data_IF_922959346118
#
_entry.id   IF_922959346118
#
_cell.length_a   1.000
_cell.length_b   1.000
_cell.length_c   1.000
_cell.angle_alpha   90.00
_cell.angle_beta   90.00
_cell.angle_gamma   90.00
#
_symmetry.space_group_name_H-M   'P 1'
#
loop_
_entity.id
_entity.type
_entity.pdbx_description
1 polymer ?
#
# COMPACT_ATOMS: atom_id res chain seq x y z
N UNK A 1 43.42 -73.71 41.87
CA UNK A 1 43.66 -71.86 42.63
C UNK A 1 43.80 -70.77 41.86
N UNK A 2 45.38 -70.97 41.07
CA UNK A 2 45.73 -70.15 40.50
C UNK A 2 45.26 -69.52 38.85
N UNK A 3 44.88 -70.63 38.49
CA UNK A 3 43.75 -69.70 36.70
C UNK A 3 42.67 -69.30 37.08
N UNK A 4 41.72 -69.41 38.20
CA UNK A 4 40.63 -67.99 38.37
C UNK A 4 40.98 -67.13 38.66
N UNK A 5 42.44 -66.27 39.28
CA UNK A 5 42.77 -65.17 39.06
C UNK A 5 43.28 -64.45 37.25
N UNK A 6 43.98 -65.17 36.66
CA UNK A 6 43.87 -65.16 35.12
C UNK A 6 42.88 -64.67 34.71
N UNK A 7 42.01 -65.61 35.19
CA UNK A 7 40.54 -65.45 34.27
C UNK A 7 39.61 -64.03 34.11
N UNK A 8 39.71 -63.81 35.69
CA UNK A 8 39.17 -62.38 36.37
C UNK A 8 40.31 -61.52 35.80
N UNK A 9 41.25 -61.49 35.41
CA UNK A 9 42.19 -60.37 35.31
C UNK A 9 41.86 -59.89 34.34
N UNK A 10 41.96 -61.32 32.93
CA UNK A 10 41.44 -61.34 31.42
C UNK A 10 40.28 -60.68 31.63
N UNK A 11 39.20 -60.78 32.07
CA UNK A 11 37.55 -60.17 31.68
C UNK A 11 37.79 -58.78 32.24
N UNK A 12 38.45 -58.08 33.47
CA UNK A 12 38.24 -57.09 33.53
C UNK A 12 39.48 -56.32 32.81
N UNK A 13 40.24 -56.80 31.88
CA UNK A 13 40.90 -56.03 30.96
C UNK A 13 39.86 -55.85 29.86
N UNK A 14 39.36 -56.58 29.15
CA UNK A 14 38.28 -56.86 28.26
C UNK A 14 37.43 -55.74 28.50
N UNK A 15 36.61 -56.11 29.93
CA UNK A 15 35.20 -54.62 30.39
C UNK A 15 36.04 -53.13 30.27
N UNK A 16 37.30 -52.79 30.73
CA UNK A 16 37.95 -51.60 30.36
C UNK A 16 38.01 -51.15 29.16
N UNK A 17 38.29 -51.98 28.47
CA UNK A 17 38.06 -51.87 26.68
C UNK A 17 37.10 -51.57 26.31
N UNK A 18 36.36 -52.05 26.09
CA UNK A 18 34.95 -52.06 26.11
C UNK A 18 34.71 -50.92 26.79
N UNK A 19 34.51 -50.53 27.95
CA UNK A 19 34.14 -49.35 28.26
C UNK A 19 35.12 -47.64 27.71
N UNK A 20 36.09 -47.86 27.43
CA UNK A 20 37.14 -46.98 26.85
C UNK A 20 36.66 -46.88 25.07
N UNK A 21 36.15 -47.91 24.06
CA UNK A 21 35.60 -47.78 22.79
C UNK A 21 34.39 -47.28 23.26
N UNK A 22 33.31 -47.76 24.63
CA UNK A 22 31.59 -46.89 24.24
C UNK A 22 32.07 -46.09 24.19
N UNK A 23 33.23 -44.83 25.37
CA UNK A 23 33.27 -43.87 25.59
C UNK A 23 33.82 -42.95 24.56
N UNK A 24 35.02 -43.16 23.51
CA UNK A 24 34.72 -42.52 22.78
C UNK A 24 33.81 -42.54 21.23
N UNK A 25 33.50 -43.83 21.56
CA UNK A 25 31.95 -43.80 20.50
C UNK A 25 31.35 -42.45 20.88
N UNK A 26 30.95 -42.33 21.99
CA UNK A 26 30.01 -41.97 22.82
C UNK A 26 30.20 -40.71 22.47
N UNK A 27 31.50 -39.58 22.65
CA UNK A 27 32.00 -38.29 22.55
C UNK A 27 32.11 -38.00 20.88
N UNK A 28 32.33 -38.71 20.65
CA UNK A 28 32.49 -39.10 18.66
C UNK A 28 31.13 -38.31 18.24
N UNK A 29 30.22 -39.42 18.82
CA UNK A 29 28.86 -38.94 18.43
C UNK A 29 28.36 -37.34 18.86
N UNK A 30 28.32 -37.17 20.25
CA UNK A 30 28.33 -35.64 20.78
C UNK A 30 29.18 -34.86 19.93
N UNK A 31 30.22 -35.12 19.65
CA UNK A 31 30.82 -33.82 19.15
C UNK A 31 30.55 -33.41 17.63
N UNK A 32 29.87 -34.58 16.83
CA UNK A 32 29.27 -34.77 15.15
C UNK A 32 27.46 -33.87 15.97
N UNK A 33 27.08 -33.94 16.97
CA UNK A 33 26.00 -33.64 17.30
C UNK A 33 26.13 -31.74 17.40
N UNK A 34 27.18 -31.60 18.20
CA UNK A 34 27.42 -30.36 18.25
C UNK A 34 27.99 -29.89 16.94
N UNK A 35 28.58 -30.18 16.12
CA UNK A 35 28.94 -29.61 14.86
C UNK A 35 27.78 -29.42 14.08
N UNK A 36 26.37 -30.38 14.26
CA UNK A 36 25.23 -29.92 13.15
C UNK A 36 24.67 -29.38 13.75
N UNK A 37 24.88 -28.64 15.02
CA UNK A 37 24.20 -28.01 15.52
C UNK A 37 24.76 -26.14 15.40
N UNK A 38 25.93 -26.43 15.16
CA UNK A 38 26.89 -25.25 15.25
C UNK A 38 26.37 -24.66 13.60
N UNK A 39 26.51 -25.72 12.75
CA UNK A 39 26.58 -24.81 11.30
C UNK A 39 24.97 -25.01 11.18
N UNK A 40 24.14 -25.37 11.83
CA UNK A 40 22.27 -25.14 11.63
C UNK A 40 22.24 -23.40 12.03
N UNK A 41 22.78 -23.01 13.14
CA UNK A 41 22.96 -21.96 13.80
C UNK A 41 23.77 -20.71 12.85
N UNK A 42 24.80 -21.10 11.91
CA UNK A 42 25.73 -20.76 11.33
C UNK A 42 24.88 -19.97 10.10
N UNK A 43 24.23 -21.38 9.30
CA UNK A 43 23.18 -21.39 8.64
C UNK A 43 21.93 -20.02 8.93
N UNK A 44 21.49 -20.19 9.39
CA UNK A 44 20.58 -18.98 10.20
C UNK A 44 20.88 -17.83 10.48
N UNK A 45 22.20 -17.74 11.09
CA UNK A 45 22.73 -16.65 10.75
C UNK A 45 23.13 -15.61 9.94
N UNK A 46 23.34 -16.21 8.45
CA UNK A 46 23.53 -15.90 7.10
C UNK A 46 22.51 -15.75 6.95
N UNK A 47 21.07 -15.88 6.61
CA UNK A 47 20.09 -15.99 6.35
C UNK A 47 19.21 -14.88 6.91
N UNK A 48 19.52 -14.67 8.41
CA UNK A 48 19.09 -13.41 8.88
C UNK A 48 19.80 -12.36 8.57
N UNK A 49 20.92 -12.46 8.08
CA UNK A 49 21.41 -11.12 7.58
C UNK A 49 21.63 -10.75 6.31
N UNK A 50 21.40 -11.96 5.40
CA UNK A 50 20.27 -11.78 4.09
C UNK A 50 19.33 -11.28 4.14
N UNK A 51 18.53 -11.62 5.24
CA UNK A 51 16.95 -10.87 5.14
C UNK A 51 17.26 -9.37 5.80
N UNK A 52 18.22 -9.47 6.39
CA UNK A 52 18.02 -8.14 6.82
C UNK A 52 18.37 -6.96 6.05
N UNK A 53 19.26 -7.23 5.38
CA UNK A 53 20.25 -6.37 3.96
C UNK A 53 19.32 -6.11 3.42
N UNK A 54 18.32 -7.51 2.67
CA UNK A 54 17.08 -6.82 1.77
C UNK A 54 15.92 -6.06 2.50
N UNK A 55 15.56 -6.15 3.77
CA UNK A 55 14.68 -5.28 4.56
C UNK A 55 15.51 -3.78 4.74
N UNK A 56 16.93 -3.67 4.96
CA UNK A 56 17.23 -2.00 5.10
C UNK A 56 17.30 -1.65 3.29
N UNK A 57 17.54 -2.15 2.13
CA UNK A 57 17.47 -2.12 0.92
C UNK A 57 16.49 -1.29 0.77
N UNK A 58 14.74 -2.53 0.86
CA UNK A 58 13.41 -2.03 0.96
C UNK A 58 13.07 -1.01 1.59
N UNK A 59 13.92 -0.91 2.47
CA UNK A 59 13.39 0.50 4.11
C UNK A 59 13.64 1.92 2.95
N UNK A 60 15.29 1.95 2.56
CA UNK A 60 15.82 2.47 1.50
C UNK A 60 15.40 3.31 0.10
N UNK A 61 14.66 2.75 -0.21
CA UNK A 61 13.75 2.21 -1.48
C UNK A 61 12.76 3.36 -1.35
N UNK A 62 11.66 2.24 0.07
CA UNK A 62 10.70 3.21 0.46
C UNK A 62 10.70 5.02 0.96
N UNK A 63 11.99 5.18 1.68
CA UNK A 63 12.79 6.42 2.12
C UNK A 63 12.29 7.28 0.89
N UNK A 64 12.94 6.97 -0.16
CA UNK A 64 13.57 7.67 -1.36
C UNK A 64 12.23 8.07 -2.28
N UNK A 65 11.58 7.06 -2.04
CA UNK A 65 9.93 7.15 -2.93
C UNK A 65 9.17 7.80 -1.49
N UNK A 66 9.15 8.18 -0.52
CA UNK A 66 8.43 9.06 0.12
C UNK A 66 9.32 10.39 0.36
N UNK A 67 10.13 10.48 0.14
CA UNK A 67 11.01 11.98 0.43
C UNK A 67 10.46 12.73 -1.45
N UNK A 68 10.64 11.62 -2.64
CA UNK A 68 10.29 12.27 -3.80
C UNK A 68 8.89 12.65 -3.66
N UNK A 69 7.77 11.81 -2.89
CA UNK A 69 6.39 12.12 -2.86
C UNK A 69 6.14 13.22 -1.63
N UNK A 70 6.92 13.62 -1.22
CA UNK A 70 7.19 15.06 -0.41
C UNK A 70 7.29 15.99 -1.18
N UNK A 71 8.23 16.12 -1.98
CA UNK A 71 8.36 17.37 -3.34
C UNK A 71 7.07 17.14 -4.44
N UNK A 72 6.07 16.38 -4.33
CA UNK A 72 5.05 17.14 -4.87
C UNK A 72 4.18 17.40 -4.39
N UNK A 73 3.99 17.71 -2.69
CA UNK A 73 2.91 18.74 -2.34
C UNK A 73 1.62 17.78 -2.44
N UNK A 74 1.61 16.17 -2.13
CA UNK A 74 0.14 15.32 -1.93
C UNK A 74 -0.39 16.02 -0.95
N UNK A 75 -1.40 16.65 -1.10
CA UNK A 75 -2.48 17.39 0.17
C UNK A 75 -3.80 16.53 0.51
N UNK A 76 -3.75 15.31 1.50
CA UNK A 76 -4.66 14.80 1.74
C UNK A 76 -5.82 15.42 2.45
N UNK A 77 -7.39 15.11 1.59
CA UNK A 77 -8.22 15.09 2.12
C UNK A 77 -8.37 14.80 3.83
N UNK A 78 -9.16 16.06 5.02
CA UNK A 78 -8.95 15.98 6.21
C UNK A 78 -10.06 14.70 6.22
N UNK A 79 -10.85 15.08 5.50
CA UNK A 79 -12.72 13.58 5.59
C UNK A 79 -12.61 13.66 4.13
N UNK A 80 -13.87 12.73 4.44
CA UNK A 80 -14.85 12.47 3.14
C UNK A 80 -15.58 13.66 2.85
N UNK A 81 -16.40 14.14 3.38
CA UNK A 81 -17.26 14.99 3.29
C UNK A 81 -16.28 16.60 3.56
N UNK A 82 -15.54 17.05 3.79
CA UNK A 82 -14.94 17.91 3.55
C UNK A 82 -14.42 17.95 2.03
N UNK A 83 -13.94 16.96 1.78
CA UNK A 83 -13.47 16.18 -0.19
C UNK A 83 -14.64 16.50 -0.83
N UNK A 84 -15.62 16.09 -0.27
CA UNK A 84 -17.13 16.05 -1.54
C UNK A 84 -17.69 17.87 -1.40
N UNK A 85 -17.55 18.20 -0.37
CA UNK A 85 -17.93 19.56 -0.09
C UNK A 85 -17.12 20.32 -0.76
N UNK A 86 -16.00 20.79 -0.98
CA UNK A 86 -14.77 21.76 -1.97
C UNK A 86 -15.08 21.30 -3.04
N UNK A 87 -15.05 20.15 -3.73
CA UNK A 87 -15.66 19.62 -5.11
C UNK A 87 -16.70 20.28 -5.56
N UNK A 88 -17.42 19.95 -4.98
CA UNK A 88 -18.89 20.52 -5.09
C UNK A 88 -19.16 22.39 -5.29
N UNK A 89 -18.55 22.63 -4.32
CA UNK A 89 -18.50 24.07 -3.46
C UNK A 89 -17.70 25.37 -4.81
N UNK A 90 -16.94 24.30 -5.37
CA UNK A 90 -16.05 25.20 -6.91
C UNK A 90 -16.89 24.68 -7.45
N UNK A 91 -17.56 23.90 -7.25
CA UNK A 91 -18.10 24.09 -9.08
C UNK A 91 -19.17 24.98 -8.76
N UNK A 92 -20.11 25.06 -8.10
CA UNK A 92 -21.31 26.30 -7.84
C UNK A 92 -20.36 27.29 -7.96
N UNK A 93 -19.07 27.62 -6.96
CA UNK A 93 -19.02 29.01 -6.97
C UNK A 93 -18.18 30.10 -8.91
N UNK A 94 -18.26 28.77 -9.39
CA UNK A 94 -18.29 29.10 -10.69
C UNK A 94 -19.66 29.21 -11.87
N UNK A 95 -20.36 29.28 -11.36
CA UNK A 95 -21.85 29.37 -11.76
C UNK A 95 -22.40 28.35 -12.53
N UNK A 96 -21.16 26.83 -12.41
CA UNK A 96 -21.91 25.25 -13.25
C UNK A 96 -22.91 24.70 -12.30
N UNK A 97 -24.30 24.73 -13.00
CA UNK A 97 -24.95 23.75 -12.39
C UNK A 97 -24.95 22.56 -12.42
N UNK A 98 -24.81 21.53 -11.01
CA UNK A 98 -24.89 20.23 -10.81
C UNK A 98 -26.37 20.04 -10.84
N UNK A 99 -26.22 18.76 -12.33
CA UNK A 99 -27.75 18.13 -11.79
C UNK A 99 -27.55 16.57 -11.81
N UNK A 100 -26.51 16.04 -10.85
CA UNK A 100 -26.46 15.35 -10.55
C UNK A 100 -25.48 14.61 -9.55
N UNK A 101 -25.61 14.07 -8.62
CA UNK A 101 -24.29 13.60 -7.61
C UNK A 101 -23.95 12.43 -7.56
N UNK A 102 -22.72 12.01 -7.64
CA UNK A 102 -22.84 10.10 -6.48
C UNK A 102 -21.72 10.31 -5.78
N UNK A 103 -21.54 9.98 -4.64
CA UNK A 103 -20.61 9.88 -4.20
C UNK A 103 -20.55 8.47 -3.87
N UNK A 104 -19.04 7.27 -3.66
CA UNK A 104 -18.90 6.22 -3.81
C UNK A 104 -18.31 5.74 -2.30
N UNK A 105 -17.91 6.83 -1.40
CA UNK A 105 -17.60 6.76 -0.48
C UNK A 105 -16.00 6.72 -0.47
N UNK A 106 -15.06 6.01 0.95
CA UNK A 106 -13.57 6.18 0.52
C UNK A 106 -13.50 4.91 0.63
N UNK A 107 -12.50 4.24 -1.02
CA UNK A 107 -11.70 2.58 -0.87
C UNK A 107 -11.12 2.46 0.76
N UNK A 108 -10.87 0.84 0.56
CA UNK A 108 -9.55 0.55 1.22
C UNK A 108 -8.36 0.85 1.17
N UNK A 109 -8.02 1.81 0.14
CA UNK A 109 -7.06 2.48 -0.23
C UNK A 109 -6.83 3.90 -0.25
N UNK A 110 -8.39 4.13 1.09
CA UNK A 110 -8.19 5.26 1.32
C UNK A 110 -8.65 6.49 0.07
N UNK A 111 -9.32 6.40 -1.07
CA UNK A 111 -9.29 7.02 -1.93
C UNK A 111 -10.95 7.18 -2.05
N UNK A 112 -11.53 8.68 -1.73
CA UNK A 112 -12.59 9.02 -2.01
C UNK A 112 -13.23 9.07 -3.70
N UNK A 113 -13.96 9.20 -4.26
CA UNK A 113 -14.51 9.58 -5.52
C UNK A 113 -15.79 9.97 -5.71
N UNK A 114 -15.89 10.98 -5.71
CA UNK A 114 -17.57 11.52 -6.67
C UNK A 114 -17.63 11.88 -8.25
N UNK A 115 -18.58 11.36 -8.32
CA UNK A 115 -18.84 11.63 -10.30
C UNK A 115 -20.11 12.46 -10.29
N UNK A 116 -20.28 13.02 -10.99
CA UNK A 116 -20.99 14.50 -10.96
C UNK A 116 -21.18 14.60 -12.59
N UNK A 117 -22.70 15.12 -12.72
CA UNK A 117 -22.93 15.29 -14.25
C UNK A 117 -23.34 16.98 -13.84
N UNK A 118 -22.63 17.81 -14.94
CA UNK A 118 -22.41 19.42 -14.62
C UNK A 118 -23.12 19.74 -15.80
N UNK A 119 -23.78 21.38 -15.60
CA UNK A 119 -24.71 21.69 -17.15
C UNK A 119 -24.00 23.14 -17.02
N UNK A 120 -23.33 23.71 -17.77
CA UNK A 120 -22.83 25.17 -17.91
C UNK A 120 -22.41 25.74 -19.14
N UNK A 121 -21.59 26.88 -19.31
CA UNK A 121 -21.26 27.51 -20.45
C UNK A 121 -19.38 26.47 -20.55
N UNK A 122 -19.37 26.05 -21.42
CA UNK A 122 -17.95 25.53 -21.73
C UNK A 122 -16.57 26.32 -21.36
N UNK A 123 -16.59 27.84 -21.26
CA UNK A 123 -15.70 28.36 -20.49
C UNK A 123 -15.87 27.99 -18.91
N UNK A 124 -17.05 28.13 -18.23
CA UNK A 124 -16.90 28.34 -16.74
C UNK A 124 -16.45 26.60 -16.37
N UNK A 125 -17.10 25.55 -17.07
CA UNK A 125 -16.09 24.12 -16.86
C UNK A 125 -14.89 24.57 -17.10
N UNK A 126 -14.13 24.82 -17.79
CA UNK A 126 -13.42 25.07 -17.59
C UNK A 126 -12.04 25.90 -16.67
N UNK A 127 -12.90 26.46 -15.97
CA UNK A 127 -12.70 27.12 -15.03
C UNK A 127 -12.97 26.53 -13.36
N UNK A 128 -13.80 25.57 -14.01
CA UNK A 128 -14.36 24.83 -12.33
C UNK A 128 -12.49 23.53 -12.43
N UNK A 129 -12.07 23.09 -13.45
CA UNK A 129 -11.51 22.65 -13.59
C UNK A 129 -9.94 23.33 -13.08
N UNK A 130 -9.75 24.38 -13.42
CA UNK A 130 -8.82 25.08 -13.48
C UNK A 130 -9.24 25.43 -11.20
N UNK A 131 -9.64 26.48 -10.87
CA UNK A 131 -10.53 25.92 -9.24
C UNK A 131 -9.99 24.74 -8.74
N UNK A 132 -10.31 22.95 -9.16
CA UNK A 132 -10.04 22.23 -8.69
C UNK A 132 -8.71 21.94 -8.44
N UNK A 133 -7.62 22.71 -9.31
CA UNK A 133 -6.15 22.75 -9.03
C UNK A 133 -6.12 23.48 -7.71
N UNK A 134 -6.77 24.82 -7.52
CA UNK A 134 -6.26 25.25 -6.29
C UNK A 134 -6.68 24.61 -4.72
N UNK A 135 -7.66 23.52 -5.22
CA UNK A 135 -8.15 23.10 -3.59
C UNK A 135 -6.84 22.89 -2.50
N UNK A 136 -7.22 22.71 -1.27
CA UNK A 136 -6.51 22.52 -0.50
C UNK A 136 -5.76 21.09 -0.49
N UNK A 137 -6.58 20.60 -1.02
CA UNK A 137 -6.74 18.94 -1.48
C UNK A 137 -5.74 18.50 -2.53
N UNK A 138 -5.18 17.61 -3.10
CA UNK A 138 -4.68 17.12 -4.42
C UNK A 138 -5.98 16.11 -4.66
N UNK A 139 -6.47 16.30 -5.94
CA UNK A 139 -7.52 15.98 -6.58
C UNK A 139 -7.21 15.91 -7.82
N UNK A 140 -7.56 14.36 -8.38
CA UNK A 140 -7.54 14.26 -9.68
C UNK A 140 -8.76 13.82 -10.83
N UNK A 141 -8.87 14.12 -11.54
CA UNK A 141 -10.01 13.73 -12.33
C UNK A 141 -9.69 12.31 -13.29
N UNK A 142 -10.80 11.39 -13.03
CA UNK A 142 -10.45 10.35 -13.59
C UNK A 142 -10.88 9.90 -15.18
N UNK A 143 -12.22 10.73 -14.97
CA UNK A 143 -13.00 10.64 -16.24
C UNK A 143 -13.92 12.23 -16.35
N UNK A 144 -13.54 12.71 -17.63
CA UNK A 144 -14.35 14.03 -18.71
C UNK A 144 -15.04 13.80 -19.61
N UNK A 145 -15.93 13.51 -19.61
CA UNK A 145 -16.94 13.66 -20.76
C UNK A 145 -17.46 14.45 -20.87
N UNK A 146 -17.29 15.46 -22.18
CA UNK A 146 -18.06 16.86 -22.43
C UNK A 146 -18.78 16.53 -23.92
N UNK A 147 -20.40 16.72 -23.40
CA UNK A 147 -21.03 16.53 -24.32
C UNK A 147 -22.21 18.36 -25.17
N UNK A 148 -21.76 18.66 -26.35
CA UNK A 148 -22.63 19.44 -26.44
C UNK A 148 -24.53 18.99 -26.37
N UNK A 149 -24.99 19.75 -25.63
CA UNK A 149 -26.45 19.61 -25.59
C UNK A 149 -27.69 19.67 -26.54
N UNK A 150 -27.49 18.78 -27.35
CA UNK A 150 -28.21 19.39 -28.96
C UNK A 150 -29.78 19.21 -28.68
N UNK A 151 -30.26 19.26 -27.60
CA UNK A 151 -31.76 19.19 -27.24
C UNK A 151 -32.12 20.72 -26.97
N UNK A 152 -31.18 21.51 -26.67
CA UNK A 152 -31.44 22.93 -26.75
C UNK A 152 -32.04 23.43 -28.10
N UNK A 153 -31.20 22.97 -29.11
CA UNK A 153 -31.58 23.33 -30.40
C UNK A 153 -33.43 23.07 -31.24
N UNK A 154 -34.32 22.41 -30.35
CA UNK A 154 -34.89 21.96 -30.80
C UNK A 154 -36.42 22.92 -30.31
N UNK A 155 -36.43 23.27 -29.65
CA UNK A 155 -37.00 24.28 -29.22
C UNK A 155 -36.97 25.52 -29.94
N UNK A 156 -38.00 25.37 -31.31
CA UNK A 156 -38.24 26.46 -31.87
C UNK A 156 -38.08 27.81 -31.77
N UNK A 157 -37.14 28.48 -31.05
CA UNK A 157 -36.86 29.69 -30.76
C UNK A 157 -35.33 29.95 -30.75
N UNK A 158 -34.63 29.68 -32.40
CA UNK A 158 -33.17 29.56 -33.00
C UNK A 158 -32.51 30.83 -32.40
N UNK A 159 -33.05 31.98 -31.93
CA UNK A 159 -32.30 33.06 -31.89
C UNK A 159 -31.77 33.45 -30.87
N UNK A 160 -31.71 32.97 -29.33
CA UNK A 160 -31.12 32.92 -27.84
C UNK A 160 -30.61 31.74 -27.67
N UNK A 161 -30.06 30.49 -27.69
CA UNK A 161 -29.47 29.49 -27.08
C UNK A 161 -28.03 30.28 -27.36
N UNK A 162 -27.02 30.63 -26.09
CA UNK A 162 -25.88 30.75 -26.16
C UNK A 162 -25.35 29.85 -26.93
N UNK A 163 -24.00 29.73 -27.67
CA UNK A 163 -23.22 28.96 -28.75
C UNK A 163 -22.48 28.91 -27.09
N UNK A 164 -22.08 27.59 -26.77
CA UNK A 164 -21.39 27.33 -25.56
C UNK A 164 -21.75 26.61 -24.15
N UNK A 165 -23.13 26.15 -24.38
CA UNK A 165 -23.58 25.30 -22.99
C UNK A 165 -23.60 24.09 -23.64
N UNK A 166 -22.53 23.61 -22.45
CA UNK A 166 -21.97 22.04 -22.61
C UNK A 166 -22.66 21.39 -21.31
N UNK A 167 -22.82 19.65 -21.63
CA UNK A 167 -22.86 18.63 -20.54
C UNK A 167 -21.63 18.29 -20.32
N UNK A 168 -21.39 18.19 -19.19
CA UNK A 168 -20.07 17.07 -18.27
C UNK A 168 -20.55 16.41 -17.63
N UNK A 169 -19.79 14.55 -17.97
CA UNK A 169 -19.78 13.65 -16.58
C UNK A 169 -18.66 13.63 -16.25
N UNK A 170 -17.63 14.12 -15.22
CA UNK A 170 -17.04 14.08 -14.44
C UNK A 170 -16.95 13.31 -13.24
N UNK A 171 -15.71 12.51 -13.35
CA UNK A 171 -15.11 11.39 -12.16
C UNK A 171 -13.88 12.19 -11.90
N UNK A 172 -14.12 12.64 -10.42
CA UNK A 172 -13.00 13.17 -9.34
C UNK A 172 -12.68 12.51 -8.33
N UNK A 173 -11.14 11.82 -7.99
CA UNK A 173 -10.58 10.90 -6.79
C UNK A 173 -10.00 12.00 -6.27
N UNK A 174 -9.98 11.88 -5.28
CA UNK A 174 -9.20 12.51 -3.87
C UNK A 174 -8.32 11.25 -2.73
N UNK A 175 -7.63 11.47 -2.32
CA UNK A 175 -7.05 10.24 -1.28
C UNK A 175 -7.31 11.39 0.50
N UNK A 176 -8.15 10.63 0.93
CA UNK A 176 -8.41 10.72 1.92
C UNK A 176 -7.91 10.42 3.35
N UNK A 177 -8.25 10.88 4.02
CA UNK A 177 -7.08 10.54 5.63
C UNK A 177 -7.71 9.48 6.39
N UNK A 178 -7.59 8.28 6.66
CA UNK A 178 -8.22 7.42 7.15
C UNK A 178 -8.70 7.95 8.68
N UNK A 179 -9.87 8.08 8.70
CA UNK A 179 -10.71 8.16 10.09
C UNK A 179 -10.34 7.58 10.82
N UNK A 180 -9.60 6.94 11.69
CA UNK A 180 -9.94 5.68 12.49
C UNK A 180 -10.90 6.12 13.91
N UNK A 181 -11.48 6.83 13.83
CA UNK A 181 -12.87 7.33 14.41
C UNK A 181 -13.80 5.99 14.40
N UNK A 182 -13.88 5.43 13.71
CA UNK A 182 -14.73 3.52 14.12
C UNK A 182 -14.03 2.86 14.95
N UNK A 183 -13.58 3.41 16.13
CA UNK A 183 -13.86 2.04 16.71
C UNK A 183 -14.72 2.23 17.91
#
# INVERSE_FOLDING_TARGET
MKDNKVTVLTLLFFLLCASLIGGVWFLDKRVRDLQEQYDEVEQRRVDLNGATGALMEQKKVFTEAFNELDNYHVNVASDDMNFYANVQQAVQDKGVEILSTRQQGVNAEGVGTIAMTLRGDYYDMVQVLAAWRGLPMTVRVVNLTVRQNENLRDSGNRKNVPLGRVEADVTVEAIVAANNSRR
#
